data_IF_262195574345
#
_entry.id   IF_262195574345
#
_cell.length_a   1.000
_cell.length_b   1.000
_cell.length_c   1.000
_cell.angle_alpha   90.00
_cell.angle_beta   90.00
_cell.angle_gamma   90.00
#
_symmetry.space_group_name_H-M   'P 1'
#
loop_
_entity.id
_entity.type
_entity.pdbx_description
1 polymer ?
#
# COMPACT_ATOMS: atom_id res chain seq x y z
N UNK A 1 -67.23 -25.03 -63.58
CA UNK A 1 -66.83 -24.66 -62.07
C UNK A 1 -66.14 -24.26 -61.80
N UNK A 2 -66.39 -23.06 -61.57
CA UNK A 2 -65.16 -22.23 -60.93
C UNK A 2 -64.86 -22.40 -59.53
N UNK A 3 -63.30 -22.74 -59.68
CA UNK A 3 -62.78 -22.93 -58.28
C UNK A 3 -62.89 -21.13 -57.60
N UNK A 4 -63.91 -20.85 -56.28
CA UNK A 4 -63.38 -19.75 -55.30
C UNK A 4 -61.90 -19.26 -55.24
N UNK A 5 -61.81 -18.07 -55.31
CA UNK A 5 -60.32 -17.52 -55.53
C UNK A 5 -59.69 -17.00 -53.59
N UNK A 6 -60.95 -17.40 -52.65
CA UNK A 6 -60.95 -17.44 -51.06
C UNK A 6 -60.15 -17.85 -50.37
N UNK A 7 -59.52 -19.34 -50.92
CA UNK A 7 -59.11 -20.53 -50.42
C UNK A 7 -57.65 -20.66 -50.18
N UNK A 8 -56.80 -20.11 -51.57
CA UNK A 8 -55.82 -19.67 -51.34
C UNK A 8 -55.07 -18.81 -50.21
N UNK A 9 -55.51 -17.74 -50.33
CA UNK A 9 -54.63 -17.01 -49.28
C UNK A 9 -54.96 -16.74 -47.73
N UNK A 10 -55.95 -17.78 -47.52
CA UNK A 10 -55.84 -17.92 -45.81
C UNK A 10 -54.70 -18.68 -45.46
N UNK A 11 -54.26 -19.76 -46.46
CA UNK A 11 -52.87 -20.83 -46.08
C UNK A 11 -51.55 -19.72 -46.24
N UNK A 12 -51.63 -19.10 -47.52
CA UNK A 12 -50.55 -17.94 -47.04
C UNK A 12 -50.18 -17.36 -45.84
N UNK A 13 -51.22 -16.56 -45.45
CA UNK A 13 -51.37 -15.77 -44.46
C UNK A 13 -50.93 -16.64 -43.06
N UNK A 14 -51.42 -17.63 -42.92
CA UNK A 14 -51.12 -18.39 -41.50
C UNK A 14 -49.63 -19.39 -41.92
N UNK A 15 -48.95 -19.35 -43.04
CA UNK A 15 -47.50 -19.63 -43.12
C UNK A 15 -46.80 -18.74 -42.86
N UNK A 16 -47.16 -17.15 -43.20
CA UNK A 16 -46.38 -15.95 -43.10
C UNK A 16 -46.20 -16.10 -41.88
N UNK A 17 -47.46 -15.89 -41.11
CA UNK A 17 -47.37 -16.12 -39.43
C UNK A 17 -46.72 -16.87 -38.56
N UNK A 18 -46.52 -18.42 -39.01
CA UNK A 18 -45.82 -19.11 -38.62
C UNK A 18 -44.42 -18.79 -38.42
N UNK A 19 -43.92 -18.68 -40.15
CA UNK A 19 -42.39 -18.32 -40.21
C UNK A 19 -42.13 -16.80 -39.55
N UNK A 20 -42.96 -15.66 -39.43
CA UNK A 20 -42.39 -14.76 -38.43
C UNK A 20 -42.53 -15.28 -37.21
N UNK A 21 -43.02 -16.01 -36.53
CA UNK A 21 -43.16 -16.39 -35.23
C UNK A 21 -41.83 -17.13 -35.07
N UNK A 22 -41.60 -18.32 -35.96
CA UNK A 22 -40.32 -18.85 -36.36
C UNK A 22 -38.81 -17.88 -35.95
N UNK A 23 -38.92 -17.28 -36.82
CA UNK A 23 -37.74 -15.94 -37.06
C UNK A 23 -37.87 -15.37 -35.83
N UNK A 24 -39.02 -14.86 -35.16
CA UNK A 24 -38.86 -14.08 -34.05
C UNK A 24 -38.30 -14.84 -32.57
N UNK A 25 -39.32 -16.12 -32.70
CA UNK A 25 -38.17 -16.56 -31.94
C UNK A 25 -36.77 -17.24 -32.24
N UNK A 26 -36.28 -17.75 -33.02
CA UNK A 26 -34.58 -17.59 -33.41
C UNK A 26 -33.90 -16.60 -33.21
N UNK A 27 -34.64 -15.20 -33.34
CA UNK A 27 -33.98 -13.84 -32.98
C UNK A 27 -33.58 -13.84 -31.94
N UNK A 28 -34.78 -14.10 -30.49
CA UNK A 28 -34.82 -13.87 -29.31
C UNK A 28 -33.20 -15.58 -28.63
N UNK A 29 -33.76 -16.36 -28.99
CA UNK A 29 -32.48 -16.90 -28.85
C UNK A 29 -31.15 -16.76 -28.88
N UNK A 30 -30.68 -16.07 -30.20
CA UNK A 30 -29.83 -15.80 -30.35
C UNK A 30 -29.31 -14.44 -29.42
N UNK A 31 -29.77 -13.51 -29.40
CA UNK A 31 -29.73 -12.37 -28.61
C UNK A 31 -29.70 -12.92 -27.02
N UNK A 32 -30.15 -14.02 -26.60
CA UNK A 32 -30.55 -14.73 -24.97
C UNK A 32 -28.71 -15.68 -24.94
N UNK A 33 -28.23 -16.00 -26.16
CA UNK A 33 -26.72 -16.63 -26.01
C UNK A 33 -26.16 -15.34 -26.13
N UNK A 34 -26.15 -14.38 -27.35
CA UNK A 34 -25.17 -13.69 -27.25
C UNK A 34 -25.09 -13.10 -25.82
N UNK A 35 -25.90 -12.67 -25.36
CA UNK A 35 -26.40 -11.83 -23.77
C UNK A 35 -25.27 -12.65 -22.32
N UNK A 36 -25.42 -14.11 -22.39
CA UNK A 36 -25.16 -15.09 -21.69
C UNK A 36 -23.66 -15.14 -21.97
N UNK A 37 -22.90 -15.20 -23.18
CA UNK A 37 -21.64 -14.95 -23.30
C UNK A 37 -21.03 -13.94 -23.15
N UNK A 38 -21.42 -12.45 -23.57
CA UNK A 38 -21.14 -11.21 -22.89
C UNK A 38 -20.90 -11.28 -21.38
N UNK A 39 -22.01 -11.87 -20.49
CA UNK A 39 -21.66 -12.15 -19.05
C UNK A 39 -20.68 -13.07 -18.67
N UNK A 40 -20.49 -13.91 -19.27
CA UNK A 40 -19.55 -15.49 -19.25
C UNK A 40 -18.27 -14.31 -19.27
N UNK A 41 -17.66 -13.77 -20.50
CA UNK A 41 -16.90 -12.90 -21.01
C UNK A 41 -16.47 -12.09 -20.12
N UNK A 42 -17.40 -11.21 -19.32
CA UNK A 42 -17.34 -9.91 -18.06
C UNK A 42 -16.85 -10.84 -16.76
N UNK A 43 -17.41 -11.81 -16.39
CA UNK A 43 -17.45 -12.64 -15.46
C UNK A 43 -15.82 -12.64 -15.21
N UNK A 44 -15.48 -13.46 -16.23
CA UNK A 44 -14.24 -14.56 -16.47
C UNK A 44 -12.93 -12.63 -16.24
N UNK A 45 -13.84 -12.04 -17.18
CA UNK A 45 -12.38 -10.71 -16.88
C UNK A 45 -12.47 -10.09 -15.47
N UNK A 46 -13.02 -10.30 -14.87
CA UNK A 46 -13.62 -9.55 -13.81
C UNK A 46 -13.04 -10.59 -12.36
N UNK A 47 -12.74 -12.41 -12.85
CA UNK A 47 -12.15 -12.97 -11.60
C UNK A 47 -10.87 -13.05 -11.56
N UNK A 48 -10.53 -12.55 -12.93
CA UNK A 48 -9.02 -12.54 -13.46
C UNK A 48 -8.22 -11.40 -12.99
N UNK A 49 -9.16 -10.18 -13.23
CA UNK A 49 -8.58 -8.87 -12.87
C UNK A 49 -8.81 -9.05 -10.87
N UNK A 50 -9.52 -9.44 -10.36
CA UNK A 50 -9.76 -9.89 -9.13
C UNK A 50 -8.77 -10.97 -8.46
N UNK A 51 -7.81 -11.69 -9.10
CA UNK A 51 -6.80 -12.67 -8.34
C UNK A 51 -5.80 -11.62 -8.82
N UNK A 52 -5.21 -11.17 -10.01
CA UNK A 52 -3.97 -10.53 -10.03
C UNK A 52 -3.97 -9.48 -9.37
N UNK A 53 -5.21 -8.23 -8.77
CA UNK A 53 -5.09 -7.51 -8.14
C UNK A 53 -4.47 -7.96 -6.61
N UNK A 54 -5.29 -9.14 -6.42
CA UNK A 54 -4.42 -10.09 -4.89
C UNK A 54 -2.96 -10.38 -4.59
N UNK A 55 -2.90 -10.97 -6.08
CA UNK A 55 -1.23 -11.34 -6.32
C UNK A 55 -0.08 -10.18 -6.02
N UNK A 56 -0.63 -9.10 -6.51
CA UNK A 56 -0.16 -7.73 -6.46
C UNK A 56 0.01 -7.07 -4.50
N UNK A 57 -1.26 -7.50 -4.25
CA UNK A 57 -0.99 -7.08 -2.49
C UNK A 57 -0.58 -8.05 -1.69
N UNK A 58 -0.20 -9.52 -2.40
CA UNK A 58 0.33 -10.43 -1.62
C UNK A 58 1.95 -10.31 -1.79
N UNK A 59 2.33 -10.05 -3.24
CA UNK A 59 3.72 -9.70 -3.22
C UNK A 59 4.04 -8.32 -2.29
N UNK A 60 3.22 -7.67 -2.13
CA UNK A 60 3.93 -6.13 -1.34
C UNK A 60 3.45 -6.62 0.43
N UNK A 61 2.36 -7.21 0.60
CA UNK A 61 2.52 -7.98 1.86
C UNK A 61 3.50 -8.94 2.59
N UNK A 62 3.88 -9.70 1.24
CA UNK A 62 5.36 -10.62 1.56
C UNK A 62 6.70 -9.97 2.14
N UNK A 63 6.91 -8.58 0.52
CA UNK A 63 8.15 -7.59 0.98
C UNK A 63 8.16 -7.06 2.44
N UNK A 64 6.66 -5.98 3.05
CA UNK A 64 6.45 -5.72 4.25
C UNK A 64 6.85 -6.68 5.42
N UNK A 65 6.16 -7.94 5.16
CA UNK A 65 6.12 -8.73 6.49
C UNK A 65 7.66 -9.11 7.01
N UNK A 66 8.50 -9.35 5.75
CA UNK A 66 9.85 -10.56 5.42
C UNK A 66 10.89 -8.65 6.07
N UNK A 67 10.57 -7.62 5.68
CA UNK A 67 11.11 -6.57 6.28
C UNK A 67 11.32 -6.47 7.57
N UNK A 68 9.98 -6.07 7.98
CA UNK A 68 9.74 -5.92 9.16
C UNK A 68 9.91 -7.42 10.24
N UNK A 69 9.82 -8.35 10.12
CA UNK A 69 9.31 -9.77 10.59
C UNK A 69 11.50 -9.95 10.48
N UNK A 70 11.99 -9.93 9.46
CA UNK A 70 13.53 -9.86 9.54
C UNK A 70 13.98 -9.03 10.60
N UNK A 71 13.90 -8.02 10.59
CA UNK A 71 14.66 -6.89 11.95
C UNK A 71 14.08 -7.31 12.96
N UNK A 72 12.80 -7.43 13.24
CA UNK A 72 12.48 -7.79 14.57
C UNK A 72 13.23 -9.37 14.72
N UNK A 73 13.25 -10.19 14.16
CA UNK A 73 14.19 -11.25 14.53
C UNK A 73 15.62 -11.00 14.77
N UNK A 74 16.64 -10.30 13.79
CA UNK A 74 17.19 -9.94 13.92
C UNK A 74 17.28 -9.47 15.15
N UNK A 75 17.29 -8.34 15.26
CA UNK A 75 17.27 -7.66 17.18
C UNK A 75 16.91 -8.42 18.20
N UNK A 76 15.77 -9.07 18.02
CA UNK A 76 15.46 -9.71 19.03
C UNK A 76 16.82 -11.03 19.44
N UNK A 77 16.73 -11.56 18.40
CA UNK A 77 18.23 -12.79 18.93
C UNK A 77 19.51 -12.77 18.48
N UNK A 78 19.84 -11.15 18.71
CA UNK A 78 21.09 -10.37 18.61
C UNK A 78 22.08 -11.26 17.24
N UNK A 79 21.57 -11.26 15.99
CA UNK A 79 21.91 -12.43 14.63
C UNK A 79 23.06 -10.77 14.56
N UNK A 80 23.30 -9.83 14.80
CA UNK A 80 24.21 -9.21 14.27
C UNK A 80 24.78 -8.58 15.03
N UNK A 81 26.15 -8.58 15.62
CA UNK A 81 26.80 -8.00 16.99
C UNK A 81 26.57 -6.18 16.52
N UNK A 82 26.29 -5.29 17.68
CA UNK A 82 26.45 -4.09 17.35
C UNK A 82 27.57 -3.16 16.86
N UNK A 83 27.55 -2.71 15.87
CA UNK A 83 29.16 -1.91 16.11
C UNK A 83 28.94 -0.95 17.64
N UNK A 84 30.58 -0.09 16.93
CA UNK A 84 30.17 1.42 17.57
C UNK A 84 29.06 2.04 17.61
N UNK A 85 28.82 2.63 18.75
CA UNK A 85 27.14 3.40 18.79
C UNK A 85 27.52 4.78 19.06
N UNK A 86 27.17 5.67 17.80
CA UNK A 86 27.51 7.05 18.39
C UNK A 86 26.81 7.48 19.58
N UNK A 87 27.33 8.58 20.36
CA UNK A 87 26.81 9.24 21.20
C UNK A 87 25.40 9.74 21.05
N UNK A 88 24.26 9.80 22.25
CA UNK A 88 22.83 10.16 21.81
C UNK A 88 22.50 9.33 21.12
N UNK A 89 22.43 8.41 20.46
CA UNK A 89 21.95 7.31 20.04
C UNK A 89 21.61 5.85 20.32
N UNK A 90 20.79 5.01 19.94
CA UNK A 90 20.09 3.95 20.45
C UNK A 90 21.26 3.09 20.55
N UNK A 91 21.16 2.22 21.82
CA UNK A 91 22.27 1.58 22.06
C UNK A 91 23.26 1.93 23.07
N UNK A 92 24.37 1.01 23.48
CA UNK A 92 24.41 -0.05 22.94
C UNK A 92 23.96 -0.94 24.23
N UNK A 93 23.46 -2.03 23.73
CA UNK A 93 23.01 -3.07 24.27
C UNK A 93 23.83 -4.28 24.91
N UNK A 94 22.94 -5.20 26.04
CA UNK A 94 24.10 -6.12 26.47
C UNK A 94 23.29 -7.58 25.42
N UNK A 95 24.98 -8.04 24.91
CA UNK A 95 24.91 -8.95 24.27
C UNK A 95 24.09 -10.38 24.44
N UNK A 96 23.73 -10.98 23.36
CA UNK A 96 22.38 -12.16 23.36
C UNK A 96 21.28 -11.73 23.96
N UNK A 97 20.36 -12.59 24.54
CA UNK A 97 19.21 -12.56 25.09
C UNK A 97 18.84 -11.63 25.81
N UNK A 98 19.79 -11.07 27.04
CA UNK A 98 19.97 -10.35 28.09
C UNK A 98 19.92 -8.74 27.47
N UNK A 99 20.10 -8.49 26.45
CA UNK A 99 19.45 -7.31 25.60
C UNK A 99 18.44 -7.34 24.84
N UNK A 100 17.71 -8.33 24.55
CA UNK A 100 16.89 -8.83 23.74
C UNK A 100 15.18 -7.73 23.92
N UNK A 101 14.99 -7.33 25.06
CA UNK A 101 14.10 -6.54 25.07
C UNK A 101 14.11 -5.20 24.72
N UNK A 102 15.59 -4.43 25.15
CA UNK A 102 15.95 -3.28 25.28
C UNK A 102 16.13 -2.71 23.60
N UNK A 103 16.90 -4.14 22.41
CA UNK A 103 16.55 -3.69 21.21
C UNK A 103 15.80 -3.78 21.02
N UNK A 104 14.01 -4.34 20.89
CA UNK A 104 13.23 -4.64 20.94
C UNK A 104 12.46 -3.12 21.06
N UNK A 105 12.34 -2.57 22.03
CA UNK A 105 11.79 -1.31 22.50
C UNK A 105 12.72 -0.24 21.87
N UNK A 106 13.93 -0.23 21.38
CA UNK A 106 14.41 0.44 20.17
C UNK A 106 14.15 0.48 19.00
N UNK A 107 14.21 -0.55 18.60
CA UNK A 107 13.55 -1.05 17.36
C UNK A 107 12.30 -0.53 17.06
N UNK A 108 11.23 -0.27 17.74
CA UNK A 108 9.95 0.19 17.62
C UNK A 108 9.76 1.78 17.60
N UNK A 109 11.56 2.21 18.16
CA UNK A 109 11.80 3.96 18.08
C UNK A 109 11.98 4.13 16.96
N UNK A 110 12.00 3.13 16.04
CA UNK A 110 12.65 3.72 14.56
C UNK A 110 11.57 3.93 13.72
N UNK A 111 11.58 5.27 13.04
CA UNK A 111 10.06 5.68 12.17
C UNK A 111 9.93 4.37 10.89
N UNK A 112 11.42 3.78 10.27
CA UNK A 112 10.89 2.59 9.69
C UNK A 112 10.08 1.52 9.90
N UNK A 113 10.54 1.01 11.01
CA UNK A 113 9.48 -0.07 11.61
C UNK A 113 7.83 0.48 11.52
N UNK A 114 7.88 1.66 12.12
CA UNK A 114 6.23 1.90 11.60
C UNK A 114 5.56 1.92 10.76
N UNK A 115 6.73 2.62 9.48
CA UNK A 115 6.15 2.37 8.23
C UNK A 115 5.88 0.98 7.56
N UNK A 116 6.87 0.24 7.74
CA UNK A 116 6.95 -0.85 7.07
C UNK A 116 5.50 -1.98 7.85
N UNK A 117 5.90 -1.61 9.07
CA UNK A 117 4.40 -2.40 9.94
C UNK A 117 2.85 -2.16 9.84
N UNK A 118 3.17 -0.46 9.62
CA UNK A 118 1.59 -0.50 8.58
C UNK A 118 1.41 -0.61 7.12
N UNK A 119 2.40 -0.68 5.89
CA UNK A 119 2.52 -1.40 5.46
C UNK A 119 1.80 -2.84 5.09
N UNK A 120 2.61 -3.60 6.03
CA UNK A 120 2.40 -4.95 5.84
C UNK A 120 0.62 -5.21 6.45
N UNK A 121 0.38 -4.57 7.57
CA UNK A 121 -1.17 -4.41 8.14
C UNK A 121 -2.09 -4.42 6.76
N UNK A 122 -1.47 -3.06 6.69
CA UNK A 122 -3.21 -2.43 5.61
C UNK A 122 -2.64 -3.48 4.31
N UNK A 123 -1.91 -3.34 3.55
CA UNK A 123 -2.09 -4.73 1.98
C UNK A 123 -2.66 -5.78 2.81
N UNK A 124 -1.91 -6.68 3.90
CA UNK A 124 -1.92 -7.80 4.28
C UNK A 124 -3.98 -7.57 3.90
N UNK A 125 -4.77 -6.71 4.79
CA UNK A 125 -5.79 -6.69 4.86
C UNK A 125 -6.49 -6.21 3.33
N UNK A 126 -5.92 -5.77 2.80
CA UNK A 126 -6.23 -5.56 1.23
C UNK A 126 -5.93 -6.95 0.52
N UNK A 127 -5.54 -7.27 0.68
CA UNK A 127 -4.99 -9.18 0.33
C UNK A 127 -6.19 -9.67 0.40
N UNK A 128 -6.38 -9.59 1.69
CA UNK A 128 -7.48 -10.27 2.33
C UNK A 128 -9.02 -9.94 1.99
N UNK A 129 -9.63 -8.54 1.81
CA UNK A 129 -10.56 -8.32 1.47
C UNK A 129 -10.48 -6.83 0.47
N UNK A 130 -9.49 -6.68 -1.32
CA UNK A 130 -9.63 -6.18 -1.63
C UNK A 130 -10.82 -4.89 -1.91
N UNK A 131 -12.42 -5.02 -1.48
CA UNK A 131 -13.00 -3.99 -1.50
C UNK A 131 -12.99 -3.63 0.18
N UNK A 132 -12.11 -3.22 0.87
CA UNK A 132 -12.56 -2.57 2.13
C UNK A 132 -12.06 -1.65 1.84
N UNK A 133 -12.68 -0.53 2.39
CA UNK A 133 -13.07 0.70 2.19
C UNK A 133 -13.41 1.68 3.20
N UNK A 134 -13.48 1.34 4.80
CA UNK A 134 -13.90 2.64 5.43
C UNK A 134 -13.03 3.41 5.75
N UNK A 135 -13.37 4.86 6.50
CA UNK A 135 -12.79 6.00 6.19
C UNK A 135 -11.54 5.82 7.07
N UNK A 136 -11.68 5.31 8.54
CA UNK A 136 -10.56 4.77 9.16
C UNK A 136 -9.31 3.77 8.30
N UNK A 137 -10.22 3.11 7.24
CA UNK A 137 -9.09 2.08 6.51
C UNK A 137 -8.11 2.95 5.47
N UNK A 138 -9.37 3.64 5.20
CA UNK A 138 -8.24 4.53 4.20
C UNK A 138 -7.46 5.34 4.35
N UNK A 139 -7.54 6.53 6.04
CA UNK A 139 -6.67 7.00 6.50
C UNK A 139 -5.16 6.17 6.62
N UNK A 140 -5.84 4.79 7.52
CA UNK A 140 -4.28 3.85 7.15
C UNK A 140 -3.45 3.66 6.21
N UNK A 141 -4.05 3.45 5.70
CA UNK A 141 -3.82 2.68 4.10
C UNK A 141 -2.75 3.85 3.12
N UNK A 142 -3.20 5.10 3.39
CA UNK A 142 -2.73 6.07 2.65
C UNK A 142 -1.40 6.99 3.65
N UNK A 143 -1.74 6.87 4.53
CA UNK A 143 -0.46 7.06 5.57
C UNK A 143 0.46 6.58 5.56
N UNK A 144 -0.04 4.63 5.24
CA UNK A 144 1.36 3.64 5.13
C UNK A 144 1.80 4.42 3.99
N UNK A 145 0.84 4.18 2.72
CA UNK A 145 1.88 5.18 1.33
C UNK A 145 3.09 6.23 1.33
N UNK A 146 2.27 7.15 2.57
CA UNK A 146 3.14 8.58 2.40
C UNK A 146 3.88 8.24 3.41
N UNK A 147 4.16 7.27 4.48
CA UNK A 147 5.07 7.11 5.14
C UNK A 147 6.32 6.12 4.87
N UNK A 148 5.76 4.70 3.88
CA UNK A 148 7.13 4.33 3.29
C UNK A 148 7.75 4.99 1.80
N UNK A 149 6.99 5.54 1.46
CA UNK A 149 7.89 6.61 0.42
C UNK A 149 8.58 7.43 1.11
N UNK A 150 8.56 8.20 2.39
CA UNK A 150 9.38 8.88 2.72
C UNK A 150 10.18 8.19 3.86
N UNK A 151 10.53 6.96 3.75
CA UNK A 151 11.23 6.07 4.27
C UNK A 151 12.29 5.74 3.81
N UNK A 152 11.70 5.44 2.14
CA UNK A 152 12.84 5.47 0.88
C UNK A 152 13.63 6.22 1.14
N UNK A 153 12.99 7.96 0.59
CA UNK A 153 13.71 8.81 0.57
C UNK A 153 14.43 9.51 1.38
N UNK A 154 13.94 9.48 3.11
CA UNK A 154 14.99 10.11 3.63
C UNK A 154 16.27 8.99 4.13
N UNK A 155 15.91 7.90 4.25
CA UNK A 155 17.27 6.45 4.26
C UNK A 155 18.23 6.87 3.09
N UNK A 156 17.47 7.28 1.72
CA UNK A 156 18.93 7.28 0.85
C UNK A 156 19.41 8.77 1.21
N UNK A 157 18.51 9.51 1.19
CA UNK A 157 19.17 10.96 1.76
C UNK A 157 20.15 11.17 2.31
N UNK A 158 19.85 10.90 4.06
CA UNK A 158 19.98 11.36 5.14
C UNK A 158 21.15 10.19 6.05
N UNK A 159 20.77 9.04 5.73
CA UNK A 159 21.31 7.75 6.36
C UNK A 159 22.18 6.90 5.31
N UNK A 160 22.02 6.58 3.97
CA UNK A 160 22.58 5.48 3.08
C UNK A 160 23.98 6.01 2.91
N UNK A 161 24.11 7.27 2.92
CA UNK A 161 25.57 7.78 2.84
C UNK A 161 26.59 7.22 3.80
N UNK A 162 25.86 7.34 5.21
CA UNK A 162 27.18 6.92 6.13
C UNK A 162 26.97 5.70 6.75
N UNK A 163 26.10 4.71 5.93
CA UNK A 163 25.03 3.58 6.55
C UNK A 163 26.29 2.53 5.85
N UNK A 164 26.32 1.41 6.62
CA UNK A 164 27.07 0.12 6.27
C UNK A 164 26.66 -1.02 6.92
N UNK A 165 25.34 -1.46 6.26
CA UNK A 165 25.14 -2.63 6.90
C UNK A 165 25.63 -3.89 6.67
N UNK A 166 25.65 -4.84 7.11
CA UNK A 166 26.63 -5.99 7.57
C UNK A 166 25.80 -7.34 7.60
N UNK A 167 25.86 -8.69 7.50
CA UNK A 167 25.53 -9.62 7.49
C UNK A 167 23.80 -9.73 7.27
N UNK A 168 23.25 -9.92 8.13
CA UNK A 168 21.39 -10.14 8.07
C UNK A 168 21.06 -8.75 7.42
N UNK A 169 21.48 -7.66 8.07
CA UNK A 169 21.05 -5.95 8.18
C UNK A 169 20.90 -5.91 6.59
N UNK A 170 22.19 -6.25 5.65
CA UNK A 170 22.30 -6.06 3.93
C UNK A 170 20.73 -6.58 3.62
N UNK A 171 20.19 -7.90 4.27
CA UNK A 171 18.38 -7.57 4.03
C UNK A 171 17.88 -7.31 3.80
N UNK A 172 17.58 -6.99 5.32
CA UNK A 172 16.60 -6.38 5.76
C UNK A 172 16.72 -4.86 5.60
N UNK A 173 17.71 -4.05 5.65
CA UNK A 173 17.84 -2.93 5.36
C UNK A 173 17.10 -2.81 3.70
N UNK A 174 18.04 -3.60 2.69
CA UNK A 174 17.27 -3.60 1.44
C UNK A 174 15.77 -3.75 1.31
N UNK A 175 15.05 -4.35 1.83
CA UNK A 175 13.89 -5.13 2.25
C UNK A 175 12.82 -3.66 2.69
N UNK A 176 13.27 -3.05 3.88
CA UNK A 176 12.80 -2.02 4.62
C UNK A 176 12.92 -0.44 3.55
N UNK A 177 13.96 -0.22 3.08
CA UNK A 177 14.49 0.93 2.73
C UNK A 177 14.20 1.16 1.08
N UNK A 178 14.32 0.17 0.31
CA UNK A 178 14.11 0.42 -0.96
C UNK A 178 12.83 -0.77 -1.74
N UNK A 179 13.34 -1.70 -1.47
CA UNK A 179 12.20 -3.23 -1.94
C UNK A 179 10.79 -2.38 -1.59
N UNK A 180 10.43 -2.73 -0.15
CA UNK A 180 9.34 -2.72 0.54
C UNK A 180 8.48 -1.05 -0.24
N UNK A 181 9.22 0.33 -0.10
CA UNK A 181 8.89 1.22 -0.50
C UNK A 181 8.85 1.08 -2.31
N UNK A 182 9.36 0.83 -2.50
CA UNK A 182 9.55 0.76 -4.37
C UNK A 182 7.79 -0.04 -4.92
N UNK A 183 8.18 -1.18 -4.26
CA UNK A 183 7.05 -2.63 -4.42
C UNK A 183 5.50 -1.46 -3.86
N UNK A 184 5.53 -0.88 -2.78
CA UNK A 184 4.16 -0.44 -1.89
C UNK A 184 4.05 0.41 -3.51
N UNK A 185 4.58 1.59 -3.50
CA UNK A 185 4.02 2.79 -4.85
C UNK A 185 3.74 2.07 -6.13
N UNK A 186 4.90 1.06 -6.52
CA UNK A 186 3.84 0.40 -7.94
C UNK A 186 3.02 -0.27 -7.66
N UNK A 187 2.63 -1.02 -6.63
CA UNK A 187 0.94 -1.99 -6.53
C UNK A 187 0.54 -0.51 -6.64
N UNK A 188 0.44 0.16 -5.99
CA UNK A 188 -0.36 1.34 -5.72
C UNK A 188 -0.39 2.54 -7.07
N UNK A 189 0.18 2.28 -7.91
CA UNK A 189 0.08 3.22 -9.34
C UNK A 189 -0.46 2.31 -9.98
N UNK A 190 -0.27 0.37 -10.03
CA UNK A 190 -0.70 -0.05 -10.95
C UNK A 190 -2.72 -0.44 -10.69
N UNK A 191 -2.80 -1.13 -9.11
CA UNK A 191 -3.85 -1.37 -8.79
C UNK A 191 -4.75 -0.85 -8.15
N UNK A 192 -4.59 0.45 -7.43
CA UNK A 192 -5.13 1.53 -6.68
C UNK A 192 -4.91 0.86 -5.12
N UNK A 193 -5.78 0.96 -4.26
CA UNK A 193 -7.28 1.65 -4.61
C UNK A 193 -7.21 3.18 -5.03
N UNK A 194 -8.39 3.76 -5.25
CA UNK A 194 -8.36 4.68 -6.09
C UNK A 194 -9.56 5.54 -5.47
N UNK A 195 -9.74 7.25 -5.57
CA UNK A 195 -10.63 8.16 -5.51
C UNK A 195 -10.20 8.13 -3.36
N UNK A 196 -9.33 7.70 -2.86
CA UNK A 196 -9.03 7.88 -1.53
C UNK A 196 -8.40 9.25 -1.03
N UNK A 197 -7.52 9.63 -2.38
CA UNK A 197 -6.79 10.88 -1.51
C UNK A 197 -7.99 12.56 -1.82
N UNK A 198 -8.13 13.41 -0.85
CA UNK A 198 -8.76 14.47 -0.91
C UNK A 198 -7.77 15.07 -0.51
N UNK A 199 -8.12 16.65 -0.02
CA UNK A 199 -7.26 17.92 0.50
C UNK A 199 -7.06 17.30 1.82
N UNK A 200 -8.09 17.31 2.50
CA UNK A 200 -8.41 16.69 4.41
C UNK A 200 -7.73 15.78 4.47
N UNK A 201 -7.74 14.72 3.50
CA UNK A 201 -6.50 13.73 3.54
C UNK A 201 -5.48 13.72 4.03
N UNK A 202 -4.91 14.38 2.69
CA UNK A 202 -3.40 15.14 2.54
C UNK A 202 -2.98 15.51 3.73
N UNK A 203 -3.73 16.25 4.88
CA UNK A 203 -3.80 16.75 6.58
C UNK A 203 -3.53 15.38 6.94
N UNK A 204 -4.72 14.68 7.41
CA UNK A 204 -5.01 13.77 7.64
C UNK A 204 -3.70 12.46 8.04
N UNK A 205 -3.49 12.52 7.00
CA UNK A 205 -1.71 11.54 6.79
C UNK A 205 -0.64 11.83 8.07
N UNK A 206 -0.84 12.91 8.11
CA UNK A 206 0.42 12.52 9.27
C UNK A 206 -0.11 12.85 10.82
N UNK A 207 -1.44 12.54 11.36
CA UNK A 207 -1.60 11.77 12.55
C UNK A 207 -0.50 11.02 12.78
N UNK A 208 -0.84 9.58 12.23
CA UNK A 208 0.59 8.73 12.68
C UNK A 208 2.31 9.29 12.84
N UNK A 209 2.79 10.13 11.77
CA UNK A 209 3.83 10.40 11.60
C UNK A 209 4.15 11.61 12.89
N UNK A 210 3.11 12.48 12.95
CA UNK A 210 3.20 13.34 14.12
C UNK A 210 3.12 12.78 15.76
N UNK A 211 2.28 11.49 15.80
CA UNK A 211 2.55 10.63 16.85
C UNK A 211 3.88 10.22 17.77
N UNK A 212 4.04 9.78 15.97
CA UNK A 212 5.38 8.88 16.30
C UNK A 212 6.82 9.95 16.70
N UNK A 213 6.76 11.23 16.23
CA UNK A 213 7.28 12.40 16.94
C UNK A 213 7.35 12.97 18.10
N UNK A 214 5.95 13.11 18.60
CA UNK A 214 5.73 12.84 19.93
C UNK A 214 6.35 12.00 20.81
N UNK A 215 6.46 10.61 20.41
CA UNK A 215 6.42 9.31 21.07
C UNK A 215 8.49 9.74 20.91
N UNK A 216 9.03 9.84 19.96
CA UNK A 216 10.63 10.00 20.02
C UNK A 216 10.91 10.77 20.74
N UNK A 217 10.38 12.54 20.60
CA UNK A 217 11.33 13.32 21.84
C UNK A 217 10.74 13.57 23.04
N UNK A 218 9.87 12.93 23.41
CA UNK A 218 9.18 12.32 24.54
C UNK A 218 9.92 11.20 25.42
N UNK A 219 10.51 10.35 24.60
CA UNK A 219 11.50 9.13 24.97
C UNK A 219 12.59 9.73 25.12
N UNK A 220 13.27 10.99 23.69
CA UNK A 220 14.62 10.98 23.89
C UNK A 220 14.97 11.83 24.77
N UNK A 221 13.83 12.57 25.56
CA UNK A 221 14.01 13.90 26.57
C UNK A 221 14.45 12.74 27.97
N UNK A 222 13.76 11.56 27.61
CA UNK A 222 13.86 10.59 28.69
C UNK A 222 15.11 10.16 29.41
N UNK A 223 15.30 9.35 28.16
CA UNK A 223 16.68 8.19 27.85
C UNK A 223 17.98 9.24 27.49
N UNK A 224 17.85 10.04 26.91
CA UNK A 224 18.77 10.97 26.12
C UNK A 224 19.15 10.14 24.87
N UNK A 225 18.68 9.43 24.25
CA UNK A 225 18.74 8.74 23.07
C UNK A 225 18.21 9.21 22.11
N UNK A 226 18.50 9.20 20.77
CA UNK A 226 17.67 9.57 19.99
C UNK A 226 17.63 8.32 18.23
N UNK A 227 16.55 7.75 17.60
CA UNK A 227 16.76 6.60 16.81
C UNK A 227 17.79 7.46 15.50
N UNK A 228 18.22 8.06 15.25
CA UNK A 228 18.73 9.27 14.18
C UNK A 228 19.27 10.50 14.92
N UNK A 229 20.35 10.57 14.02
CA UNK A 229 21.42 11.64 14.35
C UNK A 229 20.86 13.00 13.88
N UNK A 230 20.03 12.81 12.98
CA UNK A 230 18.92 14.46 12.46
C UNK A 230 18.28 14.60 13.20
N UNK A 231 17.65 13.73 14.22
CA UNK A 231 16.73 14.41 15.92
C UNK A 231 17.60 14.03 16.87
N UNK A 232 18.80 14.08 17.04
CA UNK A 232 19.64 14.80 18.40
C UNK A 232 19.87 15.54 18.44
N UNK A 233 19.05 16.23 19.69
CA UNK A 233 18.61 17.70 20.05
C UNK A 233 20.25 17.83 20.81
N UNK A 234 20.54 16.94 21.52
CA UNK A 234 21.47 16.87 22.73
C UNK A 234 22.91 17.59 21.14
N UNK A 235 23.19 17.08 20.52
CA UNK A 235 24.56 17.35 19.63
C UNK A 235 23.67 18.73 19.20
N UNK A 236 22.55 18.87 18.57
CA UNK A 236 22.35 19.66 17.05
C UNK A 236 21.49 20.65 17.88
N UNK A 237 21.14 20.87 18.79
CA UNK A 237 20.26 21.63 19.52
C UNK A 237 18.56 21.72 18.98
N UNK A 238 17.42 22.23 19.62
CA UNK A 238 16.03 22.05 19.23
C UNK A 238 16.27 23.18 18.41
N UNK A 239 16.95 24.15 17.91
CA UNK A 239 16.28 24.71 16.59
C UNK A 239 17.07 23.98 15.19
N UNK A 240 18.17 23.38 15.10
CA UNK A 240 18.88 23.08 14.19
C UNK A 240 17.64 21.74 13.92
N UNK A 241 17.47 20.44 15.00
CA UNK A 241 16.10 19.50 14.55
C UNK A 241 15.20 19.97 14.22
N UNK A 242 14.35 21.12 15.09
CA UNK A 242 13.41 22.04 14.70
C UNK A 242 13.38 22.37 13.19
N UNK A 243 14.66 23.03 12.68
CA UNK A 243 14.53 23.43 11.54
C UNK A 243 14.06 22.00 10.06
N UNK A 244 14.84 21.06 10.49
CA UNK A 244 15.16 19.59 9.55
C UNK A 244 14.01 18.95 9.84
N UNK A 245 13.05 18.83 11.14
CA UNK A 245 11.65 18.71 11.41
C UNK A 245 10.92 19.28 9.79
N UNK A 246 10.61 20.27 10.12
CA UNK A 246 10.33 21.67 9.17
C UNK A 246 10.08 20.93 7.93
N UNK A 247 11.16 20.73 7.10
CA UNK A 247 11.42 20.48 5.57
C UNK A 247 11.12 19.08 5.74
N UNK A 248 10.80 18.37 6.46
CA UNK A 248 10.84 17.03 6.22
C UNK A 248 9.06 16.84 5.96
N UNK A 249 8.56 17.63 7.23
CA UNK A 249 6.95 17.96 6.86
C UNK A 249 6.75 18.50 5.22
N UNK A 250 7.46 19.77 4.98
CA UNK A 250 7.00 20.29 3.86
C UNK A 250 7.61 19.28 2.83
N UNK A 251 8.53 18.37 2.86
CA UNK A 251 8.23 17.37 1.71
C UNK A 251 7.41 16.21 1.63
N UNK A 252 7.17 16.08 2.57
CA UNK A 252 5.86 14.92 3.08
C UNK A 252 4.91 15.20 2.19
N UNK A 253 4.18 16.78 2.75
CA UNK A 253 3.28 17.05 2.01
C UNK A 253 3.12 17.79 0.70
N UNK A 254 3.92 17.98 0.23
CA UNK A 254 4.35 18.07 -1.20
C UNK A 254 3.99 16.41 -1.84
N UNK A 255 4.81 15.46 -1.50
CA UNK A 255 3.97 14.16 -1.54
C UNK A 255 2.89 13.51 -1.46
N UNK A 256 1.87 14.46 -0.36
CA UNK A 256 0.86 14.18 -0.03
C UNK A 256 -0.06 14.75 -1.16
N UNK A 257 0.43 16.23 -1.82
CA UNK A 257 -0.09 16.90 -2.84
C UNK A 257 0.03 15.73 -4.39
N UNK A 258 1.58 15.61 -4.11
CA UNK A 258 1.46 14.55 -5.44
C UNK A 258 0.06 13.04 -5.83
N UNK A 259 0.08 12.57 -4.94
CA UNK A 259 -0.77 11.30 -4.32
C UNK A 259 -2.29 12.12 -5.13
N UNK A 260 -2.15 13.16 -4.49
CA UNK A 260 -3.92 13.53 -4.63
C UNK A 260 -3.43 13.93 -6.11
N UNK A 261 -2.99 14.71 -6.77
CA UNK A 261 -2.77 14.44 -8.27
C UNK A 261 -2.85 13.51 -9.13
N UNK A 262 -1.79 12.62 -8.62
CA UNK A 262 -1.98 11.24 -9.25
C UNK A 262 -3.67 10.36 -9.19
N UNK A 263 -3.42 10.34 -7.85
CA UNK A 263 -5.10 9.69 -7.82
C UNK A 263 -6.37 10.01 -8.50
N UNK A 264 -6.10 11.38 -8.60
CA UNK A 264 -7.03 12.19 -9.50
C UNK A 264 -7.06 11.82 -11.14
N UNK A 265 -5.92 11.92 -11.77
CA UNK A 265 -5.57 11.30 -13.07
C UNK A 265 -5.60 9.96 -13.00
N UNK A 266 -5.21 9.11 -12.63
CA UNK A 266 -5.45 7.82 -12.60
C UNK A 266 -6.73 7.41 -12.20
N UNK A 267 -7.90 8.66 -11.74
CA UNK A 267 -9.01 8.01 -11.58
C UNK A 267 -10.43 8.10 -12.33
N UNK A 268 -9.70 9.17 -13.58
CA UNK A 268 -10.47 9.72 -14.80
C UNK A 268 -10.79 8.38 -15.97
N UNK A 269 -9.75 7.40 -15.82
CA UNK A 269 -9.54 6.16 -17.21
C UNK A 269 -10.25 5.32 -16.23
N UNK A 270 -10.95 5.32 -15.59
CA UNK A 270 -12.01 4.37 -14.47
C UNK A 270 -12.91 4.22 -14.66
#
# INVERSE_FOLDING_TARGET
MGLHPGVLGIGNAYLGAAFAGVIKVSSRHAEIITRIRMLRTLTLTMVNRVKNVKVLFGLNAISAWLGFGGSFIVNTFDLVPEGEVEPHLFGPHAPGMSGALTRIIDLFGYFTIWSNLLVAVTITMLFLNPNKSSQRFKLFRNTSLLMILMTGILYHLLIAPTANPESWNIYTNALQHYITPAITVLVWLLVGPRKWFSLRMTISVFAIPTAYLIYTFARGAIIDRYPYGFFDVIEYGYVSVGTTLVMIYIAGYVLALLFLALDKVLSRNK
#
